data_IF_123199324197
#
_entry.id   IF_123199324197
#
_cell.length_a   1.000
_cell.length_b   1.000
_cell.length_c   1.000
_cell.angle_alpha   90.00
_cell.angle_beta   90.00
_cell.angle_gamma   90.00
#
_symmetry.space_group_name_H-M   'P 1'
#
loop_
_entity.id
_entity.type
_entity.pdbx_description
1 polymer ?
#
# COMPACT_ATOMS: atom_id res chain seq x y z
N UNK A 1 -15.11 -32.20 -2.80
CA UNK A 1 -14.11 -31.25 -2.80
C UNK A 1 -13.96 -30.69 -4.61
N UNK A 2 -14.23 -31.10 -5.26
CA UNK A 2 -14.22 -30.38 -6.86
C UNK A 2 -15.37 -29.51 -6.72
N UNK A 3 -16.63 -28.88 -6.31
CA UNK A 3 -17.25 -27.82 -6.62
C UNK A 3 -17.10 -27.04 -5.76
N UNK A 4 -16.15 -27.00 -3.94
CA UNK A 4 -16.08 -26.02 -3.87
C UNK A 4 -14.86 -24.97 -4.31
N UNK A 5 -14.02 -25.73 -4.94
CA UNK A 5 -13.03 -25.36 -6.24
C UNK A 5 -13.16 -23.68 -6.91
N UNK A 6 -14.42 -24.52 -8.16
CA UNK A 6 -14.84 -23.71 -9.19
C UNK A 6 -15.43 -22.73 -8.29
N UNK A 7 -16.23 -22.44 -7.28
CA UNK A 7 -16.86 -21.52 -6.79
C UNK A 7 -16.03 -20.48 -6.22
N UNK A 8 -14.98 -21.23 -5.46
CA UNK A 8 -13.62 -19.96 -5.03
C UNK A 8 -13.11 -19.07 -6.31
N UNK A 9 -13.12 -20.05 -7.15
CA UNK A 9 -12.04 -19.06 -8.58
C UNK A 9 -13.15 -18.17 -8.82
N UNK A 10 -14.31 -18.25 -9.39
CA UNK A 10 -15.28 -17.82 -9.66
C UNK A 10 -15.23 -16.50 -8.86
N UNK A 11 -15.60 -16.41 -7.49
CA UNK A 11 -16.10 -15.87 -6.49
C UNK A 11 -14.49 -15.04 -6.09
N UNK A 12 -13.20 -15.44 -6.07
CA UNK A 12 -12.30 -15.21 -5.00
C UNK A 12 -11.14 -15.25 -5.89
N UNK A 13 -10.80 -15.81 -7.03
CA UNK A 13 -9.71 -16.18 -8.27
C UNK A 13 -9.15 -17.24 -8.00
N UNK A 14 -9.61 -18.19 -6.99
CA UNK A 14 -8.94 -19.36 -6.56
C UNK A 14 -8.80 -19.51 -5.46
N UNK A 15 -8.52 -18.19 -4.40
CA UNK A 15 -8.29 -17.82 -3.04
C UNK A 15 -9.60 -18.25 -1.98
N UNK A 16 -9.14 -18.16 -1.13
CA UNK A 16 -10.12 -18.46 0.01
C UNK A 16 -11.04 -17.35 0.58
N UNK A 17 -12.31 -17.26 0.78
CA UNK A 17 -12.50 -15.92 0.44
C UNK A 17 -12.05 -14.79 1.90
N UNK A 18 -11.25 -15.44 3.09
CA UNK A 18 -10.57 -14.78 4.02
C UNK A 18 -9.43 -13.70 3.56
N UNK A 19 -8.87 -15.14 2.60
CA UNK A 19 -7.51 -14.64 1.90
C UNK A 19 -7.84 -13.79 0.61
N UNK A 20 -8.53 -13.66 -0.06
CA UNK A 20 -9.42 -12.60 -0.77
C UNK A 20 -9.71 -11.54 -0.13
N UNK A 21 -10.34 -11.20 0.77
CA UNK A 21 -10.39 -10.04 1.46
C UNK A 21 -9.54 -9.53 2.36
N UNK A 22 -8.21 -10.10 2.36
CA UNK A 22 -7.17 -9.46 3.18
C UNK A 22 -6.30 -8.90 2.25
N UNK A 23 -6.36 -9.36 0.91
CA UNK A 23 -5.87 -8.51 -0.21
C UNK A 23 -6.54 -7.46 -0.93
N UNK A 24 -7.44 -7.29 -0.80
CA UNK A 24 -9.14 -6.90 -1.80
C UNK A 24 -8.60 -5.54 -2.13
N UNK A 25 -8.07 -4.46 -1.18
CA UNK A 25 -7.60 -3.29 -1.03
C UNK A 25 -6.24 -3.42 -1.54
N UNK A 26 -5.25 -3.93 -1.90
CA UNK A 26 -4.35 -3.88 -2.48
C UNK A 26 -4.22 -4.46 -4.11
N UNK A 27 -5.44 -5.31 -4.12
CA UNK A 27 -5.47 -5.51 -5.71
C UNK A 27 -6.75 -3.90 -5.90
N UNK A 28 -7.36 -3.06 -5.12
CA UNK A 28 -7.99 -2.11 -5.59
C UNK A 28 -6.73 -0.69 -5.68
N UNK A 29 -5.77 -0.83 -4.98
CA UNK A 29 -4.53 -0.19 -5.38
C UNK A 29 -3.94 -0.03 -6.24
N UNK A 30 -3.33 -1.53 -7.29
CA UNK A 30 -3.49 -1.65 -8.40
C UNK A 30 -4.16 -1.06 -9.49
N UNK A 31 -5.36 -1.99 -9.24
CA UNK A 31 -6.46 -1.09 -10.17
C UNK A 31 -6.56 0.22 -10.37
N UNK A 32 -6.45 1.10 -9.93
CA UNK A 32 -6.13 2.48 -9.52
C UNK A 32 -5.33 3.06 -10.09
N UNK A 33 -4.21 2.21 -10.03
CA UNK A 33 -2.58 2.85 -11.22
C UNK A 33 -2.75 2.16 -12.56
N UNK A 34 -3.53 1.21 -12.62
CA UNK A 34 -3.97 1.26 -13.99
C UNK A 34 -5.01 1.68 -14.77
N UNK A 35 -5.89 2.63 -13.78
CA UNK A 35 -6.76 3.04 -14.59
C UNK A 35 -6.44 4.65 -14.53
N UNK A 36 -5.65 5.05 -13.70
CA UNK A 36 -4.98 6.52 -13.88
C UNK A 36 -4.35 6.49 -15.56
N UNK A 37 -3.37 5.68 -15.40
CA UNK A 37 -2.61 5.15 -17.05
C UNK A 37 -3.63 4.79 -18.18
N UNK A 38 -4.65 4.11 -17.44
CA UNK A 38 -6.01 4.48 -19.43
C UNK A 38 -6.37 4.94 -19.55
N UNK A 39 -7.25 5.89 -18.13
CA UNK A 39 -8.14 6.95 -18.37
C UNK A 39 -7.28 7.93 -19.40
N UNK A 40 -6.08 7.98 -18.80
CA UNK A 40 -4.98 9.26 -19.90
C UNK A 40 -4.68 9.12 -20.80
N UNK A 41 -4.10 7.75 -21.18
CA UNK A 41 -3.94 7.17 -22.16
C UNK A 41 -5.33 7.18 -23.48
N UNK A 42 -6.31 6.88 -22.87
CA UNK A 42 -7.81 7.04 -24.00
C UNK A 42 -8.29 8.84 -23.86
N UNK A 43 -7.67 8.95 -22.82
CA UNK A 43 -8.03 10.76 -23.12
C UNK A 43 -7.11 11.02 -24.68
N UNK A 44 -5.53 10.56 -24.04
CA UNK A 44 -4.65 11.42 -25.59
C UNK A 44 -5.26 10.34 -27.16
N UNK A 45 -5.47 9.57 -26.86
CA UNK A 45 -5.51 8.70 -27.94
C UNK A 45 -6.39 8.88 -28.62
N UNK A 46 -7.79 9.44 -28.08
CA UNK A 46 -9.17 10.08 -28.92
C UNK A 46 -9.15 11.47 -28.85
N UNK A 47 -8.17 11.90 -28.59
CA UNK A 47 -7.82 13.92 -28.77
C UNK A 47 -7.25 13.81 -30.46
N UNK A 48 -6.07 12.68 -29.99
CA UNK A 48 -5.26 12.78 -31.50
C UNK A 48 -6.18 12.24 -32.40
N UNK A 49 -6.95 11.38 -32.12
CA UNK A 49 -7.93 10.41 -33.60
C UNK A 49 -8.86 11.84 -33.97
N UNK A 50 -9.72 12.69 -33.04
CA UNK A 50 -10.08 13.45 -33.29
C UNK A 50 -9.68 15.06 -34.45
N UNK A 51 -7.99 14.75 -33.63
CA UNK A 51 -7.66 15.78 -34.66
C UNK A 51 -7.46 15.22 -35.93
N UNK A 52 -6.87 14.06 -36.00
CA UNK A 52 -6.42 13.32 -37.25
C UNK A 52 -7.84 13.42 -38.25
N UNK A 53 -9.07 12.76 -37.97
CA UNK A 53 -9.97 12.68 -38.56
C UNK A 53 -10.42 14.10 -39.25
N UNK A 54 -10.24 14.81 -38.40
CA UNK A 54 -10.49 16.61 -38.62
C UNK A 54 -9.90 17.18 -39.92
N UNK A 55 -8.10 16.53 -39.40
CA UNK A 55 -7.53 16.61 -41.01
C UNK A 55 -7.53 16.36 -42.43
N UNK A 56 -7.99 14.89 -41.92
CA UNK A 56 -8.24 13.88 -43.08
C UNK A 56 -9.73 13.94 -44.05
N UNK A 57 -10.74 15.00 -43.34
CA UNK A 57 -12.05 15.37 -43.81
C UNK A 57 -12.75 14.08 -43.55
N UNK A 58 -12.44 12.98 -42.78
CA UNK A 58 -13.22 11.68 -42.24
C UNK A 58 -14.38 12.14 -41.32
N UNK A 59 -15.96 11.69 -41.77
CA UNK A 59 -16.54 11.58 -40.90
C UNK A 59 -16.27 10.71 -39.37
N UNK A 60 -15.58 10.42 -39.37
CA UNK A 60 -15.94 9.17 -38.47
C UNK A 60 -15.34 9.89 -37.26
N UNK A 61 -15.96 10.60 -36.37
CA UNK A 61 -15.55 12.02 -35.36
C UNK A 61 -16.33 11.36 -33.90
N UNK A 62 -17.65 11.06 -34.46
CA UNK A 62 -18.69 11.05 -32.99
C UNK A 62 -17.80 9.66 -32.02
N UNK A 63 -17.27 8.97 -32.58
CA UNK A 63 -16.85 8.06 -31.24
C UNK A 63 -15.79 7.94 -30.49
N UNK A 64 -15.18 8.82 -31.45
CA UNK A 64 -13.71 9.31 -30.03
C UNK A 64 -14.25 10.73 -30.20
N UNK A 65 -14.91 11.36 -29.79
CA UNK A 65 -15.67 12.46 -28.86
C UNK A 65 -16.17 11.83 -27.60
N UNK A 66 -16.74 10.31 -28.06
CA UNK A 66 -17.38 10.10 -26.64
C UNK A 66 -16.73 9.31 -25.71
N UNK A 67 -15.62 8.97 -26.34
CA UNK A 67 -14.47 8.33 -25.92
C UNK A 67 -13.67 9.23 -24.83
N UNK A 68 -13.26 10.75 -25.55
CA UNK A 68 -12.62 11.52 -24.96
C UNK A 68 -13.33 12.31 -24.15
N UNK A 69 -14.74 12.22 -23.99
CA UNK A 69 -16.05 12.72 -23.33
C UNK A 69 -15.70 12.15 -21.50
N UNK A 70 -16.01 10.51 -21.86
CA UNK A 70 -16.19 9.24 -21.07
C UNK A 70 -14.70 9.45 -20.37
N UNK A 71 -13.74 9.27 -20.81
CA UNK A 71 -12.33 8.99 -19.99
C UNK A 71 -12.11 10.12 -19.33
N UNK A 72 -12.38 11.59 -19.96
CA UNK A 72 -11.78 12.72 -19.21
C UNK A 72 -12.51 12.79 -18.11
N UNK A 73 -13.99 12.63 -18.09
CA UNK A 73 -14.76 12.40 -16.73
C UNK A 73 -14.26 11.46 -15.56
N UNK A 74 -13.82 10.53 -16.01
CA UNK A 74 -13.41 9.54 -15.67
C UNK A 74 -11.98 9.87 -14.74
N UNK A 75 -10.91 10.55 -15.24
CA UNK A 75 -9.77 10.97 -15.39
C UNK A 75 -9.89 12.11 -14.09
N UNK A 76 -10.94 13.09 -14.36
CA UNK A 76 -11.41 14.09 -13.12
C UNK A 76 -11.74 13.76 -11.74
N UNK A 77 -12.25 12.74 -12.13
CA UNK A 77 -12.71 12.25 -10.91
C UNK A 77 -11.66 11.65 -10.15
N UNK A 78 -10.68 10.69 -10.65
CA UNK A 78 -9.33 9.77 -10.25
C UNK A 78 -8.44 11.28 -9.34
N UNK A 79 -8.32 12.66 -10.25
CA UNK A 79 -7.33 13.33 -9.53
C UNK A 79 -8.28 14.51 -8.38
N UNK A 80 -9.62 14.49 -8.67
CA UNK A 80 -10.35 15.79 -8.07
C UNK A 80 -10.57 15.06 -6.30
N UNK A 81 -10.38 13.57 -6.05
CA UNK A 81 -10.99 13.55 -5.02
C UNK A 81 -9.49 12.60 -3.66
N UNK A 82 -9.36 13.38 -2.66
CA UNK A 82 -8.63 12.81 -2.13
C UNK A 82 -8.85 11.50 -1.26
N UNK A 83 -10.00 11.58 -0.71
CA UNK A 83 -10.35 9.70 -0.08
C UNK A 83 -11.81 9.52 -0.69
N UNK A 84 -11.14 7.82 -1.62
CA UNK A 84 -12.69 7.34 -2.26
C UNK A 84 -12.96 6.21 -1.42
N UNK A 85 -14.04 6.10 -0.90
CA UNK A 85 -14.53 4.99 -0.54
C UNK A 85 -14.89 3.63 -1.82
N UNK A 86 -14.36 2.48 -1.73
CA UNK A 86 -13.36 1.54 -2.40
C UNK A 86 -14.73 0.95 -3.77
N UNK A 87 -16.12 1.49 -3.33
CA UNK A 87 -17.50 1.41 -4.53
C UNK A 87 -16.91 2.33 -5.19
N UNK A 88 -16.94 3.61 -4.90
CA UNK A 88 -16.39 4.07 -6.15
C UNK A 88 -15.11 4.24 -7.59
N UNK A 89 -14.09 3.48 -6.74
CA UNK A 89 -12.68 2.94 -7.65
C UNK A 89 -13.37 1.99 -8.36
N UNK A 90 -14.08 0.85 -8.08
CA UNK A 90 -15.24 -0.16 -8.64
C UNK A 90 -15.65 -0.06 -10.05
N UNK A 91 -16.23 1.25 -9.50
CA UNK A 91 -17.29 1.91 -10.57
C UNK A 91 -16.55 2.86 -11.37
N UNK A 92 -15.44 3.66 -11.31
CA UNK A 92 -14.62 4.26 -12.32
C UNK A 92 -14.04 2.90 -13.07
N UNK A 93 -14.07 1.89 -12.58
CA UNK A 93 -13.09 1.21 -13.24
C UNK A 93 -13.65 0.31 -14.56
N UNK A 94 -14.88 -0.07 -13.60
CA UNK A 94 -15.69 -0.45 -14.61
C UNK A 94 -16.52 0.88 -16.11
N UNK A 95 -16.90 1.64 -15.61
CA UNK A 95 -16.97 3.36 -16.22
C UNK A 95 -16.20 3.08 -17.58
N UNK A 96 -15.09 3.12 -17.21
CA UNK A 96 -13.86 2.97 -17.88
C UNK A 96 -14.05 2.36 -19.55
N UNK A 97 -14.04 1.33 -19.25
CA UNK A 97 -14.13 -0.04 -19.76
C UNK A 97 -15.27 0.25 -20.20
N UNK A 98 -16.23 0.31 -20.12
CA UNK A 98 -17.75 0.80 -20.64
C UNK A 98 -17.64 1.95 -21.94
N UNK A 99 -17.27 3.03 -21.72
CA UNK A 99 -16.67 3.74 -22.55
C UNK A 99 -15.92 3.36 -23.69
N UNK A 100 -14.92 2.52 -22.93
CA UNK A 100 -14.03 1.83 -24.31
C UNK A 100 -14.41 1.01 -25.01
N UNK A 101 -15.59 0.10 -24.37
CA UNK A 101 -16.19 -0.58 -25.10
C UNK A 101 -17.11 -0.29 -25.91
N UNK A 102 -18.04 0.90 -25.70
CA UNK A 102 -19.40 1.81 -26.58
C UNK A 102 -18.34 1.61 -27.47
N UNK A 103 -17.02 2.51 -27.38
CA UNK A 103 -16.34 3.39 -28.92
C UNK A 103 -16.00 2.35 -29.33
N UNK A 104 -15.64 1.26 -29.11
CA UNK A 104 -15.00 -0.53 -30.29
C UNK A 104 -16.49 -0.11 -30.84
N UNK A 105 -17.38 -0.50 -30.13
CA UNK A 105 -18.38 -1.09 -30.91
C UNK A 105 -19.03 0.20 -31.76
N UNK A 106 -19.60 1.32 -32.15
CA UNK A 106 -19.70 2.31 -32.19
C UNK A 106 -19.14 2.33 -33.61
N UNK A 107 -17.45 2.09 -33.52
CA UNK A 107 -16.74 1.96 -34.63
C UNK A 107 -16.63 0.55 -35.90
N UNK A 108 -17.28 0.00 -34.62
CA UNK A 108 -17.53 -1.62 -35.39
C UNK A 108 -18.65 -1.47 -36.19
N UNK A 109 -19.56 -0.68 -35.76
CA UNK A 109 -20.90 -0.72 -36.61
C UNK A 109 -21.04 0.50 -37.54
N UNK A 110 -19.72 1.41 -38.01
CA UNK A 110 -19.57 2.37 -38.96
C UNK A 110 -18.74 2.22 -39.58
N UNK A 111 -17.94 1.65 -39.86
CA UNK A 111 -16.70 0.64 -40.78
C UNK A 111 -17.91 -0.63 -41.93
N UNK A 112 -18.70 -0.66 -40.83
CA UNK A 112 -19.93 -1.60 -41.72
C UNK A 112 -20.28 -1.32 -43.22
N UNK A 113 -19.48 -0.49 -43.19
CA UNK A 113 -20.20 -0.16 -45.15
C UNK A 113 -20.23 -1.87 -45.78
N UNK A 114 -20.84 -2.73 -45.11
CA UNK A 114 -21.37 -3.89 -45.48
C UNK A 114 -20.42 -5.07 -45.55
N UNK A 115 -19.19 -5.19 -45.01
CA UNK A 115 -18.09 -6.32 -45.48
C UNK A 115 -17.63 -6.36 -44.68
N UNK A 116 -17.40 -5.94 -43.82
CA UNK A 116 -16.22 -6.03 -42.74
C UNK A 116 -16.72 -6.72 -41.21
N UNK A 117 -16.19 -7.56 -40.82
CA UNK A 117 -16.22 -7.83 -39.40
C UNK A 117 -16.04 -7.08 -38.21
N UNK A 118 -16.80 -7.22 -37.31
CA UNK A 118 -16.29 -6.03 -35.65
C UNK A 118 -15.22 -6.03 -35.07
N UNK A 119 -13.82 -5.86 -35.88
CA UNK A 119 -12.46 -6.17 -35.38
C UNK A 119 -11.86 -5.52 -34.37
N UNK A 120 -13.07 -4.10 -34.20
CA UNK A 120 -12.45 -3.08 -33.27
C UNK A 120 -12.82 -3.94 -32.09
N UNK A 121 -14.20 -3.72 -32.01
CA UNK A 121 -14.97 -4.46 -30.63
C UNK A 121 -14.49 -5.86 -30.49
N UNK A 122 -13.68 -6.53 -31.11
CA UNK A 122 -13.49 -7.99 -30.70
C UNK A 122 -11.70 -8.15 -29.88
N UNK A 123 -10.92 -7.18 -30.50
CA UNK A 123 -9.92 -6.87 -30.07
C UNK A 123 -10.05 -5.80 -28.38
N UNK A 124 -10.89 -5.30 -28.67
CA UNK A 124 -11.68 -4.70 -26.82
C UNK A 124 -11.81 -5.91 -25.67
N UNK A 125 -12.94 -6.56 -26.57
CA UNK A 125 -13.51 -7.36 -25.76
C UNK A 125 -11.97 -8.53 -25.42
N UNK A 126 -11.13 -8.56 -26.25
CA UNK A 126 -10.68 -9.91 -25.49
C UNK A 126 -9.31 -9.19 -24.51
N UNK A 127 -8.76 -7.90 -24.88
CA UNK A 127 -7.78 -7.42 -24.39
C UNK A 127 -8.09 -6.63 -22.66
N UNK A 128 -9.55 -6.05 -22.94
CA UNK A 128 -9.74 -5.10 -21.70
C UNK A 128 -10.09 -5.65 -20.44
N UNK A 129 -10.21 -6.68 -20.35
CA UNK A 129 -10.46 -7.87 -19.27
C UNK A 129 -8.77 -7.79 -18.30
N UNK A 130 -7.83 -7.63 -18.97
CA UNK A 130 -6.57 -8.03 -18.93
C UNK A 130 -6.09 -6.66 -18.13
N UNK A 131 -6.60 -4.95 -17.91
CA UNK A 131 -6.68 -4.08 -17.25
C UNK A 131 -7.20 -4.13 -15.96
N UNK A 132 -7.86 -4.83 -15.45
CA UNK A 132 -9.05 -5.04 -14.24
C UNK A 132 -8.39 -6.20 -13.60
N UNK A 133 -7.78 -6.35 -12.28
CA UNK A 133 -8.21 -7.52 -10.95
C UNK A 133 -9.62 -7.45 -10.80
N UNK A 134 -10.48 -8.70 -10.63
CA UNK A 134 -11.78 -8.34 -9.83
C UNK A 134 -12.30 -9.74 -10.04
N UNK A 135 -13.23 -10.17 -9.28
CA UNK A 135 -13.90 -11.74 -8.89
C UNK A 135 -13.76 -12.01 -10.76
N UNK A 136 -13.98 -13.00 -11.15
CA UNK A 136 -14.33 -13.60 -12.72
C UNK A 136 -15.66 -13.18 -13.37
N UNK A 137 -16.51 -14.00 -11.96
CA UNK A 137 -17.88 -13.76 -12.45
C UNK A 137 -18.40 -12.43 -12.70
N UNK A 138 -18.09 -11.13 -11.90
CA UNK A 138 -18.41 -9.79 -12.30
C UNK A 138 -18.33 -9.58 -13.81
N UNK A 139 -16.78 -9.77 -14.30
CA UNK A 139 -15.59 -9.62 -15.25
C UNK A 139 -16.85 -10.28 -16.44
N UNK A 140 -17.32 -11.56 -16.21
CA UNK A 140 -17.87 -12.59 -16.52
C UNK A 140 -19.49 -11.81 -17.71
N UNK A 141 -20.40 -11.36 -16.43
CA UNK A 141 -21.53 -10.97 -16.58
C UNK A 141 -21.41 -9.88 -17.10
N UNK A 142 -20.48 -8.74 -17.16
CA UNK A 142 -19.77 -7.47 -17.70
C UNK A 142 -19.31 -7.75 -18.99
N UNK A 143 -18.84 -8.90 -19.82
CA UNK A 143 -18.63 -9.19 -20.94
C UNK A 143 -19.71 -9.86 -22.18
N UNK A 144 -20.39 -10.71 -21.05
CA UNK A 144 -21.64 -11.06 -21.65
C UNK A 144 -22.27 -9.99 -21.95
N UNK A 145 -23.08 -8.83 -20.88
CA UNK A 145 -23.49 -8.02 -20.73
C UNK A 145 -23.58 -7.03 -22.31
N UNK A 146 -22.40 -6.44 -22.70
CA UNK A 146 -21.80 -5.84 -23.61
C UNK A 146 -21.73 -6.73 -25.00
N UNK A 147 -21.54 -7.74 -25.02
CA UNK A 147 -21.24 -8.81 -25.55
C UNK A 147 -22.95 -8.93 -26.45
N UNK A 148 -23.78 -8.80 -25.53
CA UNK A 148 -25.54 -8.91 -26.00
C UNK A 148 -26.03 -7.80 -26.28
N UNK A 149 -25.33 -6.57 -26.04
CA UNK A 149 -25.93 -4.85 -26.38
C UNK A 149 -25.42 -4.61 -27.76
N UNK A 150 -24.12 -4.94 -27.77
CA UNK A 150 -23.61 -5.12 -29.12
C UNK A 150 -24.33 -6.01 -30.51
N UNK A 151 -24.17 -6.97 -30.12
CA UNK A 151 -25.02 -7.73 -31.33
C UNK A 151 -26.69 -7.23 -31.23
N UNK A 152 -27.42 -6.69 -30.38
CA UNK A 152 -28.78 -6.32 -30.33
C UNK A 152 -28.71 -4.88 -31.29
N UNK A 153 -27.76 -4.12 -31.29
CA UNK A 153 -27.31 -2.79 -31.82
C UNK A 153 -27.13 -3.60 -33.38
N UNK A 154 -26.15 -4.29 -33.81
CA UNK A 154 -25.89 -5.10 -34.75
C UNK A 154 -26.67 -5.08 -35.69
N UNK A 155 -27.52 -6.26 -34.83
CA UNK A 155 -28.84 -6.91 -35.57
C UNK A 155 -29.91 -6.26 -36.81
N UNK A 156 -29.49 -4.70 -35.68
CA UNK A 156 -30.84 -3.51 -36.76
C UNK A 156 -29.98 -2.84 -38.10
N UNK A 157 -28.59 -3.12 -37.86
CA UNK A 157 -27.90 -1.47 -38.81
C UNK A 157 -27.34 -2.33 -39.59
N UNK A 158 -26.64 -3.71 -39.88
CA UNK A 158 -25.98 -4.83 -40.45
C UNK A 158 -26.20 -5.73 -41.50
N UNK A 159 -26.23 -6.18 -42.65
CA UNK A 159 -26.70 -7.04 -43.39
C UNK A 159 -26.89 -8.49 -42.74
N UNK A 160 -27.57 -9.11 -43.14
CA UNK A 160 -27.52 -10.45 -42.66
C UNK A 160 -26.28 -11.24 -42.83
N UNK A 161 -25.76 -11.50 -43.51
CA UNK A 161 -24.03 -12.10 -43.93
C UNK A 161 -23.08 -11.43 -42.75
N UNK A 162 -23.25 -10.27 -42.68
CA UNK A 162 -22.49 -9.39 -41.66
C UNK A 162 -22.54 -9.74 -40.32
N UNK A 163 -23.34 -9.78 -40.10
CA UNK A 163 -24.31 -9.99 -38.27
C UNK A 163 -24.11 -11.35 -37.89
N UNK A 164 -24.20 -12.56 -38.97
CA UNK A 164 -23.93 -13.96 -39.07
C UNK A 164 -22.36 -13.98 -38.57
N UNK A 165 -21.60 -13.52 -39.35
CA UNK A 165 -20.17 -13.18 -39.21
C UNK A 165 -19.46 -12.44 -37.26
N UNK A 166 -20.47 -11.61 -37.38
CA UNK A 166 -20.47 -11.11 -36.16
C UNK A 166 -20.89 -11.98 -35.00
N UNK A 167 -21.82 -12.08 -34.97
CA UNK A 167 -22.26 -13.50 -33.56
C UNK A 167 -21.28 -14.39 -33.34
N UNK A 168 -20.88 -14.55 -34.60
CA UNK A 168 -19.94 -16.05 -34.72
C UNK A 168 -18.22 -15.65 -33.87
N UNK A 169 -17.99 -14.52 -34.54
CA UNK A 169 -16.59 -14.06 -33.93
C UNK A 169 -16.80 -13.80 -32.03
N UNK A 170 -18.05 -12.52 -32.03
CA UNK A 170 -18.34 -12.24 -30.72
C UNK A 170 -18.06 -13.43 -29.77
N UNK A 171 -19.25 -14.77 -29.94
CA UNK A 171 -19.11 -15.39 -29.06
C UNK A 171 -17.89 -15.85 -28.69
N UNK A 172 -16.82 -16.44 -29.83
CA UNK A 172 -15.91 -16.94 -29.68
C UNK A 172 -14.44 -16.07 -28.99
N UNK A 173 -14.50 -14.74 -29.11
CA UNK A 173 -13.31 -13.72 -28.62
C UNK A 173 -13.97 -13.16 -27.40
N UNK A 174 -15.71 -13.76 -26.76
CA UNK A 174 -15.93 -13.51 -25.17
C UNK A 174 -15.83 -14.61 -24.54
N UNK A 175 -15.42 -15.82 -25.30
CA UNK A 175 -15.00 -17.45 -24.58
C UNK A 175 -13.25 -17.00 -24.35
N UNK A 176 -12.95 -17.10 -25.31
CA UNK A 176 -11.35 -16.36 -25.17
C UNK A 176 -11.02 -15.60 -24.34
N UNK A 177 -11.52 -14.61 -24.25
CA UNK A 177 -11.29 -13.32 -23.61
C UNK A 177 -11.86 -13.52 -21.96
N UNK A 178 -12.58 -14.90 -21.44
CA UNK A 178 -12.92 -15.02 -20.40
C UNK A 178 -12.62 -15.92 -19.86
N UNK A 179 -11.30 -17.08 -20.80
CA UNK A 179 -10.25 -17.83 -20.59
C UNK A 179 -8.91 -17.29 -20.13
N UNK A 180 -9.02 -16.06 -20.98
CA UNK A 180 -7.32 -15.79 -20.53
C UNK A 180 -7.41 -14.83 -19.38
N UNK A 181 -8.81 -13.88 -18.91
CA UNK A 181 -9.00 -13.04 -18.11
C UNK A 181 -8.98 -14.17 -16.62
N UNK A 182 -9.63 -15.33 -16.83
CA UNK A 182 -9.59 -16.14 -15.61
C UNK A 182 -8.13 -16.53 -15.10
N UNK A 183 -7.38 -16.85 -16.55
CA UNK A 183 -5.96 -17.51 -15.60
C UNK A 183 -4.98 -15.93 -15.30
N UNK A 184 -5.24 -15.07 -15.95
CA UNK A 184 -4.48 -13.59 -15.37
C UNK A 184 -4.86 -13.36 -14.67
N UNK A 185 -5.80 -13.16 -13.88
CA UNK A 185 -6.47 -12.54 -13.34
C UNK A 185 -6.00 -13.61 -11.62
N UNK A 186 -6.50 -14.60 -11.66
CA UNK A 186 -6.05 -15.67 -10.87
C UNK A 186 -4.54 -15.44 -10.76
N UNK A 187 -3.54 -15.43 -11.38
CA UNK A 187 -2.08 -15.37 -11.30
C UNK A 187 -2.06 -13.72 -10.49
N UNK A 188 -2.50 -13.06 -10.68
CA UNK A 188 -1.96 -11.35 -10.57
C UNK A 188 -2.98 -11.30 -9.22
N UNK A 189 -3.87 -11.81 -8.77
CA UNK A 189 -4.40 -12.08 -7.37
C UNK A 189 -3.58 -12.86 -6.41
N UNK A 190 -3.11 -14.06 -7.17
CA UNK A 190 -2.84 -15.16 -6.94
C UNK A 190 -0.83 -14.65 -5.73
N UNK A 191 -0.34 -13.72 -6.66
CA UNK A 191 0.87 -12.86 -6.68
C UNK A 191 0.88 -11.82 -5.92
N UNK A 192 -0.35 -11.23 -5.95
CA UNK A 192 -0.69 -9.99 -4.62
C UNK A 192 -0.52 -10.53 -3.40
N UNK A 193 -1.22 -12.05 -3.37
CA UNK A 193 -1.67 -12.61 -1.87
C UNK A 193 -0.19 -13.31 -1.23
N UNK A 194 0.63 -13.62 -2.39
CA UNK A 194 1.85 -14.38 -2.02
C UNK A 194 2.95 -13.20 -1.65
N UNK A 195 2.71 -12.12 -2.33
CA UNK A 195 3.77 -10.92 -1.64
C UNK A 195 2.94 -10.33 -0.66
N UNK A 196 2.35 -9.96 -0.11
CA UNK A 196 1.51 -9.74 0.81
C UNK A 196 2.13 -11.00 2.19
N UNK A 197 2.11 -12.15 2.14
CA UNK A 197 2.33 -13.47 2.79
C UNK A 197 3.23 -13.63 3.22
N UNK A 198 4.74 -12.84 2.24
CA UNK A 198 6.03 -12.67 2.66
C UNK A 198 5.99 -12.02 3.55
N UNK A 199 5.61 -10.61 3.02
CA UNK A 199 5.83 -9.59 3.87
C UNK A 199 5.32 -9.53 5.25
N UNK A 200 4.27 -10.01 5.58
CA UNK A 200 3.46 -10.71 7.12
C UNK A 200 4.21 -11.19 7.98
N UNK A 201 4.89 -12.19 7.13
CA UNK A 201 6.36 -13.50 7.55
C UNK A 201 7.54 -12.68 7.47
N UNK A 202 7.96 -12.38 7.31
CA UNK A 202 9.20 -11.22 7.66
C UNK A 202 9.44 -10.34 8.65
N UNK A 203 7.89 -9.45 8.65
CA UNK A 203 7.44 -8.55 9.95
C UNK A 203 7.56 -9.76 11.46
N UNK A 204 6.66 -10.68 10.88
CA UNK A 204 6.89 -11.39 12.26
C UNK A 204 8.14 -12.21 12.58
N UNK A 205 9.04 -12.37 11.91
CA UNK A 205 10.29 -12.83 12.31
C UNK A 205 11.15 -12.03 12.85
N UNK A 206 11.54 -10.70 12.06
CA UNK A 206 12.27 -9.34 12.87
C UNK A 206 11.53 -8.97 14.31
N UNK A 207 10.00 -8.96 14.21
CA UNK A 207 9.37 -9.15 15.65
C UNK A 207 9.61 -10.28 16.71
N UNK A 208 9.77 -11.43 16.20
CA UNK A 208 10.44 -12.60 17.02
C UNK A 208 11.40 -12.46 17.57
N UNK A 209 12.44 -12.00 16.68
CA UNK A 209 14.23 -12.00 17.34
C UNK A 209 13.98 -10.50 17.97
N UNK A 210 13.06 -9.43 17.85
CA UNK A 210 13.18 -8.83 18.77
C UNK A 210 12.74 -8.64 20.02
N UNK A 211 11.84 -9.54 20.12
CA UNK A 211 11.14 -10.17 21.22
C UNK A 211 12.03 -10.70 22.67
N UNK A 212 12.83 -11.86 21.83
CA UNK A 212 14.23 -12.60 22.15
C UNK A 212 14.51 -11.87 22.58
N UNK A 213 15.22 -10.53 22.49
CA UNK A 213 16.39 -9.77 22.91
C UNK A 213 15.45 -8.91 23.96
N UNK A 214 14.36 -8.48 23.73
CA UNK A 214 13.60 -8.06 24.56
C UNK A 214 13.37 -8.89 25.51
N UNK A 215 13.44 -10.42 25.47
CA UNK A 215 13.00 -10.81 26.87
C UNK A 215 14.13 -11.12 27.83
N UNK A 216 15.62 -10.79 27.20
CA UNK A 216 16.44 -10.65 28.45
C UNK A 216 16.98 -9.50 28.63
N UNK A 217 16.06 -8.04 28.83
CA UNK A 217 15.77 -6.86 29.43
C UNK A 217 15.08 -7.26 30.04
N UNK A 218 14.79 -7.40 31.38
CA UNK A 218 13.68 -7.79 32.45
C UNK A 218 12.32 -6.61 32.47
N UNK A 219 13.25 -5.49 32.24
CA UNK A 219 12.44 -4.12 32.41
C UNK A 219 10.81 -3.97 31.40
N UNK A 220 11.30 -4.89 30.16
CA UNK A 220 10.48 -4.34 28.92
C UNK A 220 9.57 -4.78 28.26
N UNK A 221 8.58 -5.58 29.38
CA UNK A 221 7.53 -6.48 28.65
C UNK A 221 6.79 -5.54 27.86
N UNK A 222 6.52 -5.93 26.44
CA UNK A 222 5.23 -5.56 25.17
C UNK A 222 6.13 -4.03 24.83
N UNK A 223 6.87 -3.64 25.15
CA UNK A 223 7.75 -2.82 24.55
C UNK A 223 7.63 -2.23 23.19
N UNK A 224 8.37 -3.34 22.40
CA UNK A 224 8.34 -3.57 21.10
C UNK A 224 6.80 -3.29 20.14
N UNK A 225 5.94 -3.75 21.12
CA UNK A 225 4.40 -3.71 20.65
C UNK A 225 3.74 -2.28 20.43
N UNK A 226 4.17 -1.74 21.55
CA UNK A 226 4.19 -0.46 22.01
C UNK A 226 4.37 0.62 21.33
N UNK A 227 5.85 0.73 20.95
CA UNK A 227 6.61 1.94 20.60
C UNK A 227 6.62 1.34 18.81
N UNK A 228 6.04 0.43 18.55
CA UNK A 228 5.92 0.39 16.90
C UNK A 228 3.88 0.91 16.84
N UNK A 229 3.52 0.80 17.58
CA UNK A 229 2.25 1.80 17.91
C UNK A 229 2.16 3.19 17.81
N UNK A 230 2.97 3.76 18.59
CA UNK A 230 3.47 4.72 18.60
C UNK A 230 4.08 5.26 17.23
N UNK A 231 4.87 4.53 16.99
CA UNK A 231 5.83 5.07 15.56
C UNK A 231 4.43 5.38 14.45
N UNK A 232 3.78 4.39 13.99
CA UNK A 232 2.36 4.31 13.57
C UNK A 232 1.81 5.32 13.42
N UNK A 233 1.22 5.84 14.97
CA UNK A 233 0.39 6.48 14.85
C UNK A 233 1.00 7.99 14.72
N UNK A 234 2.31 8.34 14.66
CA UNK A 234 2.98 9.24 14.25
C UNK A 234 3.15 9.72 13.02
N UNK A 235 3.25 8.34 12.39
CA UNK A 235 3.57 8.79 10.58
C UNK A 235 2.21 9.20 10.15
N UNK A 236 0.50 8.29 10.89
CA UNK A 236 -0.26 8.88 10.18
C UNK A 236 -0.50 9.96 10.27
N UNK A 237 -0.29 10.87 11.12
CA UNK A 237 -0.09 12.29 11.51
C UNK A 237 0.51 13.09 10.34
N UNK A 238 2.01 12.84 10.40
CA UNK A 238 3.03 13.12 9.48
C UNK A 238 2.48 12.75 8.02
N UNK A 239 1.79 11.29 7.51
CA UNK A 239 0.97 11.88 6.31
C UNK A 239 -0.10 12.81 5.70
N UNK A 240 -0.46 13.21 6.63
CA UNK A 240 -1.86 14.02 7.10
C UNK A 240 -1.14 16.04 7.16
N UNK A 241 0.39 15.63 6.92
CA UNK A 241 0.48 16.97 7.39
C UNK A 241 1.20 17.98 6.28
N UNK A 242 1.30 18.93 5.47
CA UNK A 242 2.02 19.55 4.31
C UNK A 242 3.55 19.11 4.38
N UNK A 243 4.08 19.67 5.58
CA UNK A 243 5.43 19.64 5.56
C UNK A 243 5.98 18.06 5.39
N UNK A 244 5.49 16.65 5.51
CA UNK A 244 5.90 15.91 5.47
C UNK A 244 5.37 15.26 4.29
N UNK A 245 4.55 15.35 3.55
CA UNK A 245 3.35 14.95 2.66
C UNK A 245 4.26 14.37 1.17
N UNK A 246 5.42 15.03 1.08
CA UNK A 246 6.26 14.59 -0.28
C UNK A 246 7.46 13.19 0.60
N UNK A 247 7.13 12.94 1.63
CA UNK A 247 7.73 11.49 1.96
C UNK A 247 7.39 10.17 1.30
N UNK A 248 8.29 9.89 0.35
CA UNK A 248 7.23 8.14 0.07
C UNK A 248 6.48 7.60 1.16
N UNK A 249 5.82 6.57 0.45
CA UNK A 249 4.72 5.78 1.35
C UNK A 249 5.83 4.64 1.75
N UNK A 250 7.09 4.28 0.46
CA UNK A 250 7.58 2.95 1.15
C UNK A 250 8.74 3.42 2.25
N UNK A 251 8.79 4.57 2.63
CA UNK A 251 9.88 5.15 3.47
C UNK A 251 9.21 4.62 4.84
N UNK A 252 7.98 5.39 4.80
CA UNK A 252 7.20 5.27 6.24
C UNK A 252 6.99 3.72 6.64
N UNK A 253 6.81 3.26 5.66
CA UNK A 253 6.66 1.09 5.83
C UNK A 253 7.80 0.88 6.49
N UNK A 254 8.94 1.14 5.57
CA UNK A 254 10.36 0.89 6.49
C UNK A 254 10.53 1.69 7.74
N UNK A 255 10.28 2.36 8.25
CA UNK A 255 10.54 3.10 9.32
C UNK A 255 9.92 2.22 10.34
N UNK A 256 8.29 1.81 9.82
CA UNK A 256 7.58 0.64 11.19
C UNK A 256 8.23 -0.50 11.33
N UNK A 257 8.94 -0.87 9.87
CA UNK A 257 9.42 -2.25 9.72
C UNK A 257 10.49 -2.43 10.81
N UNK A 258 11.44 -1.10 10.71
CA UNK A 258 12.68 -1.29 11.49
C UNK A 258 12.49 -0.90 13.23
N UNK A 259 11.33 -0.52 13.38
CA UNK A 259 10.84 0.04 14.97
C UNK A 259 11.89 -0.90 15.70
N UNK A 260 10.84 -2.07 15.53
CA UNK A 260 11.23 -3.24 16.78
C UNK A 260 12.67 -3.74 17.35
N UNK A 261 13.58 -3.19 15.73
CA UNK A 261 14.79 -3.57 16.12
C UNK A 261 15.81 -2.12 16.49
N UNK A 262 15.28 -0.88 16.61
CA UNK A 262 15.99 -0.37 17.41
C UNK A 262 17.09 -0.77 18.35
N UNK A 263 16.30 -1.71 19.23
CA UNK A 263 17.32 -1.89 20.44
C UNK A 263 18.05 -3.63 20.52
N UNK A 264 18.63 -4.18 18.76
CA UNK A 264 18.64 -5.05 18.83
C UNK A 264 20.18 -5.29 19.06
N UNK A 265 21.06 -4.55 19.46
CA UNK A 265 22.29 -4.15 19.80
C UNK A 265 22.57 -4.85 21.47
N UNK A 266 21.24 -5.03 22.17
CA UNK A 266 21.80 -5.51 23.65
C UNK A 266 21.79 -6.76 23.84
N UNK A 267 21.48 -7.38 22.36
CA UNK A 267 22.42 -8.77 22.54
C UNK A 267 23.82 -9.19 23.17
N UNK A 268 24.46 -7.43 22.70
CA UNK A 268 25.74 -8.11 22.70
C UNK A 268 26.54 -7.27 23.81
N UNK A 269 25.19 -6.67 25.35
CA UNK A 269 25.70 -6.30 26.44
C UNK A 269 25.55 -7.33 27.71
N UNK A 270 26.98 -6.89 28.42
CA UNK A 270 26.45 -7.96 29.04
C UNK A 270 25.42 -8.21 30.36
N UNK A 271 24.98 -9.37 30.87
CA UNK A 271 23.69 -9.48 31.74
C UNK A 271 24.09 -8.79 33.02
N UNK A 272 25.45 -8.98 33.21
CA UNK A 272 25.52 -7.83 34.61
C UNK A 272 25.85 -6.51 34.79
N UNK A 273 25.58 -5.50 33.29
CA UNK A 273 25.25 -4.64 33.34
C UNK A 273 23.58 -4.57 32.98
N UNK A 274 23.58 -5.33 32.09
CA UNK A 274 22.16 -5.08 31.16
C UNK A 274 20.83 -5.12 32.23
N UNK A 275 20.97 -6.13 33.14
CA UNK A 275 20.38 -6.45 34.41
C UNK A 275 20.69 -5.94 35.63
N UNK A 276 21.34 -5.30 35.89
CA UNK A 276 22.32 -4.42 36.96
C UNK A 276 21.40 -4.08 37.96
N UNK A 277 20.68 -4.42 39.23
CA UNK A 277 20.07 -4.00 39.96
C UNK A 277 20.43 -2.92 41.21
N UNK A 278 20.97 -1.97 40.22
CA UNK A 278 21.28 -0.60 40.80
C UNK A 278 21.43 0.42 39.54
N UNK A 279 21.77 1.26 39.73
CA UNK A 279 22.01 2.71 39.17
C UNK A 279 23.27 2.12 38.18
N UNK A 280 23.68 2.28 36.88
CA UNK A 280 24.88 1.69 36.17
C UNK A 280 26.03 3.35 36.80
N UNK A 281 27.17 2.56 36.80
CA UNK A 281 28.56 3.18 36.69
C UNK A 281 28.85 4.17 35.69
N UNK A 282 29.39 5.62 35.62
CA UNK A 282 29.57 5.96 34.07
C UNK A 282 30.43 5.22 33.11
N UNK A 283 31.19 3.73 33.65
CA UNK A 283 31.95 3.10 32.92
C UNK A 283 31.07 2.41 32.52
N UNK A 284 29.81 2.42 33.10
CA UNK A 284 28.79 1.03 32.49
C UNK A 284 27.96 1.64 31.64
N UNK A 285 27.88 3.03 31.74
CA UNK A 285 26.92 3.72 31.05
C UNK A 285 27.29 3.76 29.65
N UNK A 286 28.85 4.07 29.39
CA UNK A 286 29.37 4.16 28.26
C UNK A 286 29.16 2.67 27.25
N UNK A 287 29.54 1.52 28.06
CA UNK A 287 29.24 0.11 27.71
C UNK A 287 28.29 0.13 27.25
N UNK A 288 26.34 0.10 28.13
CA UNK A 288 25.03 0.27 28.11
C UNK A 288 25.01 0.99 26.32
N UNK A 289 25.74 2.32 26.20
CA UNK A 289 25.04 2.93 24.73
C UNK A 289 25.56 2.25 23.89
N UNK A 290 27.23 1.48 23.65
CA UNK A 290 27.53 0.66 22.56
C UNK A 290 26.15 -0.09 22.51
N UNK A 291 25.22 -0.33 22.73
CA UNK A 291 24.03 -0.95 21.72
C UNK A 291 23.44 -0.90 20.84
N UNK A 292 23.96 0.63 20.67
CA UNK A 292 23.66 1.69 19.60
C UNK A 292 24.42 0.98 18.24
N UNK A 293 25.74 1.12 18.22
CA UNK A 293 26.75 0.90 17.74
C UNK A 293 26.80 -0.62 17.10
N UNK A 294 26.49 -1.69 18.13
CA UNK A 294 26.47 -2.76 18.33
C UNK A 294 24.87 -3.30 17.10
N UNK A 295 23.84 -2.72 17.28
CA UNK A 295 22.62 -2.73 16.51
C UNK A 295 22.72 -2.71 15.44
N UNK A 296 23.48 -1.75 14.92
CA UNK A 296 23.45 -1.31 13.45
C UNK A 296 25.11 -2.19 12.76
N UNK A 297 25.85 -2.46 13.48
CA UNK A 297 26.45 -3.71 12.75
C UNK A 297 25.75 -5.18 12.58
N UNK A 298 24.79 -5.31 13.83
CA UNK A 298 24.66 -6.74 13.42
C UNK A 298 23.32 -6.68 12.64
N UNK A 299 22.66 -5.87 12.21
CA UNK A 299 21.92 -5.19 10.84
C UNK A 299 22.32 -5.47 9.72
N UNK A 300 23.43 -4.30 9.75
CA UNK A 300 24.61 -4.61 8.41
C UNK A 300 25.31 -6.06 8.21
N UNK A 301 25.23 -7.15 9.10
CA UNK A 301 25.26 -8.59 8.94
C UNK A 301 24.38 -9.21 8.52
N UNK A 302 23.17 -8.79 8.99
CA UNK A 302 22.21 -9.10 8.43
C UNK A 302 20.56 -9.24 7.58
N UNK A 303 21.00 -7.93 7.45
CA UNK A 303 20.23 -7.48 6.11
C UNK A 303 21.49 -7.41 5.08
N UNK A 304 20.94 -7.64 3.33
CA UNK A 304 21.15 -7.35 2.07
C UNK A 304 21.14 -6.31 1.67
N UNK A 305 22.47 -5.27 1.64
CA UNK A 305 21.96 -3.84 0.84
C UNK A 305 21.25 -3.89 -0.48
N UNK A 306 21.72 -4.82 -1.13
CA UNK A 306 21.60 -4.85 -2.46
C UNK A 306 20.44 -5.37 -2.82
N UNK A 307 19.56 -5.91 -2.07
CA UNK A 307 18.10 -6.64 -1.95
C UNK A 307 17.18 -5.23 -1.72
N UNK A 308 17.44 -4.28 -0.64
CA UNK A 308 16.39 -3.55 -0.38
C UNK A 308 17.32 -2.29 0.23
N UNK A 309 18.11 -1.56 -0.57
CA UNK A 309 18.94 -0.23 -0.17
C UNK A 309 18.29 0.50 1.11
N UNK A 310 17.41 1.08 0.70
CA UNK A 310 16.34 1.83 1.61
C UNK A 310 15.88 1.49 3.07
N UNK A 311 15.24 0.29 2.80
CA UNK A 311 15.18 -0.74 4.11
C UNK A 311 16.61 -0.87 4.91
N UNK A 312 17.54 -1.17 4.36
CA UNK A 312 18.60 -1.42 5.38
C UNK A 312 19.00 -0.04 5.73
N UNK A 313 19.38 1.24 4.96
CA UNK A 313 19.73 2.28 5.71
C UNK A 313 19.05 2.62 6.87
N UNK A 314 17.93 2.73 6.90
CA UNK A 314 16.71 2.86 7.68
C UNK A 314 16.72 2.42 8.82
N UNK A 315 17.10 0.80 8.51
CA UNK A 315 17.16 -0.04 9.59
C UNK A 315 18.15 0.37 10.39
N UNK A 316 19.26 0.57 9.88
CA UNK A 316 20.88 0.38 10.35
C UNK A 316 20.62 1.92 11.37
N UNK A 317 20.04 3.07 10.76
CA UNK A 317 19.95 4.34 11.03
C UNK A 317 19.31 3.88 12.31
N UNK A 318 17.81 4.09 12.51
CA UNK A 318 16.93 3.67 13.29
C UNK A 318 17.73 2.60 14.26
N UNK A 319 18.73 1.75 14.56
CA UNK A 319 19.47 1.34 15.43
C UNK A 319 20.36 2.27 16.07
N UNK A 320 20.99 2.40 15.53
CA UNK A 320 22.40 3.57 15.75
C UNK A 320 22.03 5.04 16.26
N UNK A 321 20.74 5.41 15.92
CA UNK A 321 20.57 7.10 15.87
C UNK A 321 19.53 7.16 17.07
N UNK A 322 18.66 6.35 17.34
CA UNK A 322 17.73 6.27 17.99
C UNK A 322 17.53 6.84 19.50
N UNK A 323 18.80 7.37 20.13
CA UNK A 323 19.58 8.11 21.27
C UNK A 323 20.25 9.35 20.87
N UNK A 324 20.20 10.19 19.65
CA UNK A 324 20.79 10.82 19.39
C UNK A 324 19.35 12.39 19.57
N UNK A 325 20.20 13.46 20.49
CA UNK A 325 19.33 14.29 20.93
C UNK A 325 19.13 15.45 19.58
N UNK A 326 18.25 16.24 19.76
CA UNK A 326 18.00 17.59 18.24
C UNK A 326 19.12 18.23 18.62
N UNK A 327 19.57 18.91 20.07
CA UNK A 327 20.64 19.73 20.47
C UNK A 327 22.07 19.29 19.79
N UNK A 328 22.33 17.86 19.83
CA UNK A 328 23.43 17.07 19.42
C UNK A 328 24.15 16.84 20.89
N UNK A 329 23.28 16.86 22.17
CA UNK A 329 24.02 16.53 22.94
C UNK A 329 23.77 14.65 23.19
N UNK A 330 23.51 13.86 23.08
CA UNK A 330 22.77 13.03 22.46
C UNK A 330 24.04 11.78 22.15
N UNK A 331 23.89 10.47 21.45
CA UNK A 331 24.77 9.51 21.49
C UNK A 331 24.44 9.06 20.34
N UNK A 332 25.19 8.06 19.36
CA UNK A 332 26.89 7.59 19.62
C UNK A 332 27.89 8.93 18.98
N UNK A 333 26.86 9.50 17.87
CA UNK A 333 27.89 10.55 17.25
C UNK A 333 27.45 11.91 17.70
N UNK A 334 26.58 12.10 18.49
CA UNK A 334 26.41 13.81 18.75
C UNK A 334 25.75 14.67 17.44
N UNK A 335 25.00 13.71 16.76
CA UNK A 335 24.09 14.31 15.47
C UNK A 335 23.64 15.31 15.93
N UNK A 336 23.07 16.38 15.50
CA UNK A 336 22.51 17.43 15.85
C UNK A 336 21.30 18.10 14.43
N UNK A 337 20.21 18.20 14.75
CA UNK A 337 18.93 18.89 14.37
C UNK A 337 18.70 17.99 13.03
N UNK A 338 18.31 18.29 11.99
CA UNK A 338 18.46 17.64 10.72
C UNK A 338 19.30 16.30 10.34
N UNK A 339 21.04 16.65 10.79
CA UNK A 339 21.83 15.70 10.49
C UNK A 339 21.56 14.53 10.97
N UNK A 340 20.47 14.37 12.48
CA UNK A 340 19.56 12.77 12.73
C UNK A 340 18.82 12.45 11.54
N UNK A 341 19.15 11.49 11.10
CA UNK A 341 17.90 10.83 10.53
C UNK A 341 16.57 10.60 10.82
N UNK A 342 15.90 11.06 9.49
CA UNK A 342 14.18 11.17 10.01
C UNK A 342 13.78 9.86 11.40
N UNK A 343 13.95 8.69 10.39
CA UNK A 343 13.20 7.78 11.16
C UNK A 343 14.18 7.62 12.61
N UNK A 344 15.35 8.06 12.85
CA UNK A 344 15.60 7.82 14.21
C UNK A 344 15.02 8.78 15.04
N UNK A 345 14.87 9.90 14.77
CA UNK A 345 13.99 10.94 15.40
C UNK A 345 12.86 10.33 15.57
N UNK A 346 11.75 9.94 14.74
CA UNK A 346 10.61 9.51 14.95
C UNK A 346 10.59 8.19 15.95
N UNK A 347 11.86 7.37 15.75
CA UNK A 347 11.85 6.76 17.05
C UNK A 347 12.28 6.78 18.41
N UNK A 348 13.50 8.14 18.33
CA UNK A 348 13.11 8.28 19.66
C UNK A 348 12.61 9.17 20.19
N UNK A 349 11.17 9.73 20.05
CA UNK A 349 10.33 9.78 20.34
C UNK A 349 9.19 8.98 20.62
N UNK A 350 9.09 7.73 19.76
CA UNK A 350 8.59 6.96 20.59
C UNK A 350 8.52 5.75 21.50
N UNK A 351 10.05 6.01 21.84
CA UNK A 351 11.04 4.98 23.07
C UNK A 351 10.75 5.57 24.41
N UNK A 352 11.45 7.08 24.26
CA UNK A 352 11.20 7.92 25.36
C UNK A 352 9.68 7.81 26.00
N UNK A 353 8.49 7.90 25.37
CA UNK A 353 7.50 8.19 25.30
C UNK A 353 6.60 6.88 26.22
N UNK A 354 7.28 5.64 25.47
CA UNK A 354 6.77 4.49 25.82
C UNK A 354 7.31 4.44 27.45
N UNK A 355 8.85 4.71 27.61
CA UNK A 355 9.89 4.35 29.07
C UNK A 355 9.41 5.47 29.76
N UNK A 356 8.36 6.50 29.90
CA UNK A 356 7.43 7.41 30.92
C UNK A 356 6.41 6.86 30.92
N UNK A 357 5.55 6.46 29.91
CA UNK A 357 4.31 6.05 30.41
C UNK A 357 3.77 4.14 30.63
N UNK A 358 4.85 3.67 30.81
CA UNK A 358 5.29 2.38 31.12
C UNK A 358 5.96 1.49 32.83
N UNK A 359 5.30 0.94 33.36
CA UNK A 359 5.89 0.66 34.51
C UNK A 359 6.96 0.20 34.30
N UNK A 360 8.29 0.25 34.71
CA UNK A 360 9.93 -0.32 34.97
C UNK A 360 9.82 -1.11 36.46
N UNK A 361 10.83 -1.60 36.58
CA UNK A 361 11.25 -2.18 38.13
C UNK A 361 11.73 -1.30 38.60
N UNK A 362 11.99 -0.12 38.75
CA UNK A 362 12.33 1.09 39.85
C UNK A 362 11.54 2.31 39.46
N UNK A 363 10.55 2.01 38.57
CA UNK A 363 9.88 3.06 37.78
C UNK A 363 8.74 3.01 37.70
N UNK A 364 7.63 3.68 38.83
CA UNK A 364 6.04 3.78 37.92
C UNK A 364 5.99 4.56 36.82
N UNK A 365 5.44 4.16 35.94
CA UNK A 365 4.20 5.09 35.23
C UNK A 365 3.96 6.32 35.18
N UNK A 366 4.75 7.58 34.87
CA UNK A 366 3.78 8.68 34.66
C UNK A 366 2.49 8.54 33.72
N UNK A 367 1.62 9.76 34.73
CA UNK A 367 0.36 9.47 33.60
C UNK A 367 0.58 10.72 32.71
N UNK A 368 -0.04 10.34 31.20
CA UNK A 368 -0.26 10.48 30.61
C UNK A 368 -0.41 12.39 30.35
N UNK A 369 -0.50 12.65 31.15
CA UNK A 369 -0.77 14.31 31.22
C UNK A 369 0.50 14.83 31.54
N UNK A 370 1.36 14.21 32.27
CA UNK A 370 3.36 14.51 32.65
C UNK A 370 4.13 13.78 31.78
N UNK A 371 3.55 12.79 31.00
CA UNK A 371 4.38 12.07 29.93
C UNK A 371 4.61 13.27 28.93
N UNK A 372 3.32 13.77 28.51
CA UNK A 372 2.83 14.53 27.62
C UNK A 372 3.72 16.23 27.99
N UNK A 373 3.61 16.69 29.14
CA UNK A 373 4.32 17.88 29.40
C UNK A 373 6.12 17.56 29.06
N UNK A 374 6.40 16.18 29.45
CA UNK A 374 7.37 15.99 29.52
C UNK A 374 8.35 16.32 28.66
N UNK A 375 7.42 15.58 27.24
CA UNK A 375 8.05 15.36 26.17
C UNK A 375 7.66 16.74 25.24
N UNK A 376 6.58 18.10 25.62
CA UNK A 376 6.93 19.34 25.00
C UNK A 376 7.96 20.39 25.63
N UNK A 377 8.17 19.77 26.86
CA UNK A 377 9.55 20.61 27.45
C UNK A 377 10.94 20.02 27.25
N UNK A 378 11.30 18.88 26.16
CA UNK A 378 11.94 18.61 25.32
C UNK A 378 11.92 18.39 24.07
N UNK A 379 10.70 19.53 23.73
CA UNK A 379 10.82 19.68 21.86
C UNK A 379 12.39 20.94 21.64
N UNK A 380 12.86 20.24 20.86
CA UNK A 380 13.89 21.21 20.61
C UNK A 380 15.45 21.07 21.46
N UNK A 381 15.15 20.25 22.25
CA UNK A 381 16.61 19.85 22.93
C UNK A 381 16.51 18.36 22.35
N UNK A 382 15.83 17.23 23.36
CA UNK A 382 16.12 15.85 22.98
C UNK A 382 15.20 15.74 21.72
N UNK A 383 14.09 16.37 21.04
CA UNK A 383 13.25 15.67 20.03
C UNK A 383 13.02 17.06 19.32
N UNK A 384 13.03 16.55 17.56
CA UNK A 384 12.31 17.15 16.67
C UNK A 384 11.35 18.17 17.19
N UNK A 385 10.73 19.48 17.43
CA UNK A 385 9.88 20.43 17.89
C UNK A 385 8.75 19.85 16.78
N UNK A 386 8.76 20.00 15.27
CA UNK A 386 7.83 20.09 14.78
C UNK A 386 7.02 18.09 14.62
N UNK A 387 8.13 17.07 15.13
CA UNK A 387 7.91 15.61 15.65
C UNK A 387 7.09 16.22 16.95
N UNK A 388 7.29 16.50 17.55
CA UNK A 388 6.66 16.53 19.20
C UNK A 388 5.37 17.24 19.00
N UNK A 389 5.27 18.46 18.05
CA UNK A 389 4.21 19.24 18.02
C UNK A 389 2.90 18.43 17.47
N UNK A 390 3.47 17.66 16.29
CA UNK A 390 2.27 16.79 15.56
C UNK A 390 1.80 15.40 16.65
N UNK A 391 3.12 14.35 17.34
CA UNK A 391 2.48 13.75 18.23
C UNK A 391 2.05 13.79 19.56
N UNK A 392 1.95 15.11 20.15
CA UNK A 392 1.15 15.86 20.96
C UNK A 392 -0.45 16.52 20.67
N UNK A 393 -0.71 16.18 19.30
CA UNK A 393 -1.80 16.45 18.42
C UNK A 393 -3.01 15.84 18.96
N UNK A 394 -4.11 16.29 19.69
CA UNK A 394 -5.20 15.89 19.60
C UNK A 394 -5.73 14.19 19.76
N UNK A 395 -4.44 13.04 20.61
CA UNK A 395 -4.95 12.15 21.21
C UNK A 395 -4.80 11.55 22.31
N UNK A 396 -5.63 11.35 22.72
CA UNK A 396 -5.92 11.12 24.59
C UNK A 396 -4.94 9.01 23.55
N UNK A 397 -3.55 9.56 24.16
CA UNK A 397 -2.25 8.12 23.75
C UNK A 397 -2.59 7.28 25.20
N UNK A 398 -3.58 6.53 25.45
CA UNK A 398 -3.65 5.98 26.23
C UNK A 398 -3.82 4.29 25.64
N UNK A 399 -2.84 3.37 26.65
CA UNK A 399 -2.94 2.34 25.93
C UNK A 399 -4.30 1.52 25.56
N UNK A 400 -4.66 1.19 24.75
CA UNK A 400 -6.20 1.45 24.35
C UNK A 400 -6.08 -0.17 24.59
N UNK A 401 -6.63 -0.29 25.73
CA UNK A 401 -6.71 -2.21 26.40
C UNK A 401 -7.44 -3.00 25.43
N UNK A 402 -6.76 -3.22 24.83
CA UNK A 402 -7.90 -4.32 24.50
C UNK A 402 -7.96 -5.65 24.60
N UNK A 403 -9.43 -5.29 25.23
CA UNK A 403 -9.76 -6.63 25.60
C UNK A 403 -9.88 -7.49 24.42
N UNK A 404 -8.65 -8.55 25.07
CA UNK A 404 -9.20 -9.67 24.28
C UNK A 404 -10.60 -10.41 24.70
N UNK A 405 -11.43 -10.32 23.60
CA UNK A 405 -12.57 -11.35 23.68
C UNK A 405 -11.67 -12.55 23.30
N UNK A 406 -11.89 -13.68 24.04
CA UNK A 406 -12.01 -14.89 23.48
C UNK A 406 -13.29 -14.90 23.31
N UNK A 407 -13.76 -15.36 22.13
CA UNK A 407 -14.73 -15.41 22.04
C UNK A 407 -14.41 -17.23 21.88
N UNK A 408 -15.71 -18.03 22.74
CA UNK A 408 -15.35 -19.73 23.27
C UNK A 408 -16.01 -20.16 21.96
#
# INVERSE_FOLDING_TARGET
>A
MKKKSFGNFLLFCGLRKDEFLGVRELIWERNLKILKITSISSVVMSVFFLIFNRLTGSEIWIPYLFLAIGSTFVTLIIFLKRTKPLWLDILLCYLEILFVCIYAGILSVQESNAALPATSLIVFIALLPMSIDDRPIRMYLFMLGESALYLLIASGVKSTQAFRLDVINVITFCVIGMLFYAVICARNVREIYQNAKVEKVQSGVIRSLATVVEERDENTGGHIQRTEDYVKMLIEKMKRNDKFKKIPDQFYKNVILAAPMHDVGKIKIPDTILNKPARLTEKETEVMKLHTVYGAEILGKLLTREEDPEYFDIAQNVAKYHHEHYDGTGYPDGLKGDDIPLEARIMALADVYDALTSDRIYKKAYPNSMAREILKESAGTQFDPDLCELFLENTDIGPKKRIFRINP
#
